data_IF_324653865368
#
_entry.id   IF_324653865368
#
_cell.length_a   1.000
_cell.length_b   1.000
_cell.length_c   1.000
_cell.angle_alpha   90.00
_cell.angle_beta   90.00
_cell.angle_gamma   90.00
#
_symmetry.space_group_name_H-M   'P 1'
#
loop_
_entity.id
_entity.type
_entity.pdbx_description
1 polymer ?
#
# COMPACT_ATOMS: atom_id res chain seq x y z
N UNK A 1 33.22 0.02 28.09
CA UNK A 1 32.27 -0.27 28.45
C UNK A 1 31.03 0.13 27.32
N UNK A 2 30.41 -1.02 27.21
CA UNK A 2 29.16 -1.27 26.41
C UNK A 2 28.67 -0.09 25.35
N UNK A 3 28.28 -0.31 23.78
CA UNK A 3 27.63 -1.83 23.53
C UNK A 3 27.69 -1.28 21.28
N UNK A 4 28.41 -2.02 20.67
CA UNK A 4 27.47 -2.23 19.66
C UNK A 4 26.66 -2.70 19.49
N UNK A 5 25.80 -1.78 18.16
CA UNK A 5 24.42 -2.18 17.45
C UNK A 5 24.11 -1.66 16.35
N UNK A 6 23.91 -1.55 15.04
CA UNK A 6 23.82 -2.89 14.37
C UNK A 6 23.83 -2.26 12.96
N UNK A 7 24.74 -2.73 11.75
CA UNK A 7 24.35 -2.31 10.48
C UNK A 7 22.94 -2.39 10.31
N UNK A 8 22.30 -1.20 9.45
CA UNK A 8 20.85 -2.13 8.84
C UNK A 8 21.23 -1.23 7.48
N UNK A 9 21.84 -2.16 6.71
CA UNK A 9 22.06 -2.47 5.27
C UNK A 9 20.56 -2.22 4.42
N UNK A 10 21.04 -1.90 3.18
CA UNK A 10 20.30 -2.74 2.15
C UNK A 10 19.15 -2.26 2.16
N UNK A 11 18.71 -1.49 0.79
CA UNK A 11 18.59 -1.46 -0.42
C UNK A 11 17.52 -0.37 -1.02
N UNK A 12 18.84 0.99 -1.41
CA UNK A 12 18.04 1.77 -2.72
C UNK A 12 18.02 0.63 -3.42
N UNK A 13 16.97 0.07 -3.75
CA UNK A 13 16.96 -0.43 -5.31
C UNK A 13 16.33 0.82 -6.49
N UNK A 14 17.26 0.17 -7.28
CA UNK A 14 16.96 1.01 -8.11
C UNK A 14 15.60 1.51 -8.84
N UNK A 15 15.44 2.84 -9.16
CA UNK A 15 14.66 3.86 -9.77
C UNK A 15 14.67 3.21 -11.31
N UNK A 16 13.45 2.27 -11.34
CA UNK A 16 12.87 1.76 -12.79
C UNK A 16 12.38 3.03 -13.06
N UNK A 17 12.60 3.14 -13.82
CA UNK A 17 11.64 4.05 -14.97
C UNK A 17 10.58 4.10 -15.42
N UNK A 18 9.18 4.01 -14.74
CA UNK A 18 8.07 3.32 -15.02
C UNK A 18 6.84 4.39 -14.87
N UNK A 19 5.96 4.32 -16.69
CA UNK A 19 5.34 5.39 -16.85
C UNK A 19 4.27 5.56 -15.46
N UNK A 20 4.15 6.69 -15.59
CA UNK A 20 3.00 7.81 -15.11
C UNK A 20 1.86 6.77 -14.64
N UNK A 21 1.80 5.87 -13.31
CA UNK A 21 1.29 5.01 -12.79
C UNK A 21 0.61 5.68 -11.83
N UNK A 22 -0.73 5.65 -11.60
CA UNK A 22 -1.73 6.33 -10.53
C UNK A 22 -0.88 5.57 -9.44
N UNK A 23 -0.58 6.14 -8.18
CA UNK A 23 -0.05 6.08 -7.08
C UNK A 23 -0.47 4.89 -6.82
N UNK A 24 0.06 3.83 -6.46
CA UNK A 24 -0.50 2.52 -5.79
C UNK A 24 -1.22 2.39 -4.58
N UNK A 25 -1.27 1.58 -4.46
CA UNK A 25 -2.00 1.17 -3.34
C UNK A 25 -0.71 1.33 -1.75
N UNK A 26 0.34 0.68 -2.16
CA UNK A 26 1.55 0.97 -1.36
C UNK A 26 2.26 2.36 -1.01
N UNK A 27 2.09 3.23 -2.00
CA UNK A 27 2.13 4.43 -2.41
C UNK A 27 1.46 5.56 -1.17
N UNK A 28 -0.02 5.20 -1.53
CA UNK A 28 -0.88 5.82 -0.54
C UNK A 28 -0.86 6.05 0.89
N UNK A 29 -0.58 4.37 1.32
CA UNK A 29 -0.60 4.17 2.75
C UNK A 29 1.18 4.41 3.36
N UNK A 30 1.96 4.55 1.90
CA UNK A 30 3.25 5.12 2.81
C UNK A 30 3.45 6.66 2.99
N UNK A 31 2.56 7.10 2.56
CA UNK A 31 2.04 8.51 2.79
C UNK A 31 1.56 9.08 4.11
N UNK A 32 0.07 8.07 4.09
CA UNK A 32 -0.20 7.96 5.16
C UNK A 32 0.22 7.62 6.43
N UNK A 33 1.36 7.00 6.64
CA UNK A 33 2.11 6.12 7.35
C UNK A 33 2.74 7.16 7.86
N UNK A 34 3.83 8.52 6.54
CA UNK A 34 4.58 9.38 7.41
C UNK A 34 3.73 10.28 7.68
N UNK A 35 2.80 10.36 7.59
CA UNK A 35 1.70 11.88 7.94
C UNK A 35 0.99 11.32 9.58
N UNK A 36 1.09 9.82 10.00
CA UNK A 36 0.87 9.27 11.42
C UNK A 36 2.10 9.48 11.74
N UNK A 37 3.47 9.02 11.36
CA UNK A 37 4.33 9.73 12.25
C UNK A 37 4.52 10.79 12.92
N UNK A 38 4.71 11.90 11.92
CA UNK A 38 4.71 13.40 12.31
C UNK A 38 3.60 13.89 13.22
N UNK A 39 2.30 13.37 13.36
CA UNK A 39 1.20 13.20 14.41
C UNK A 39 1.36 13.27 15.37
N UNK A 40 2.28 11.78 15.68
CA UNK A 40 2.42 10.75 16.92
C UNK A 40 4.27 11.85 17.29
N UNK A 41 4.68 12.42 16.72
CA UNK A 41 6.28 13.46 17.11
C UNK A 41 5.59 14.69 17.76
N UNK A 42 4.28 14.99 17.24
CA UNK A 42 4.16 16.32 17.61
C UNK A 42 3.04 16.32 19.21
N UNK A 43 2.84 14.91 19.03
CA UNK A 43 2.32 14.60 20.51
C UNK A 43 3.17 13.75 21.52
N UNK A 44 4.14 13.28 21.14
CA UNK A 44 5.24 12.75 22.14
C UNK A 44 6.49 14.37 22.23
N UNK A 45 6.70 14.78 21.42
CA UNK A 45 7.44 16.07 21.82
C UNK A 45 7.33 16.68 22.65
N UNK A 46 8.83 17.38 23.06
CA UNK A 46 8.83 18.07 23.96
C UNK A 46 8.00 19.07 24.02
N UNK A 47 7.52 19.89 23.24
CA UNK A 47 6.09 20.65 22.68
C UNK A 47 5.15 20.26 22.00
N UNK A 48 3.98 19.63 23.10
CA UNK A 48 3.15 19.05 22.72
C UNK A 48 2.21 19.84 21.80
N UNK A 49 1.88 20.08 20.66
CA UNK A 49 0.84 20.37 19.24
C UNK A 49 -0.01 19.98 18.98
N UNK A 50 -1.47 19.59 19.88
CA UNK A 50 -2.37 19.17 19.47
C UNK A 50 -2.76 19.36 17.82
N UNK A 51 -2.17 20.84 17.61
CA UNK A 51 -3.42 21.25 16.12
C UNK A 51 -2.53 20.66 15.07
N UNK A 52 -1.02 21.01 15.56
CA UNK A 52 -0.09 20.07 13.92
C UNK A 52 -0.41 18.25 14.17
N UNK A 53 -0.51 17.95 15.45
CA UNK A 53 -0.83 16.25 15.23
C UNK A 53 -2.46 15.81 14.61
N UNK A 54 -3.16 17.24 14.88
CA UNK A 54 -4.62 16.90 14.06
C UNK A 54 -4.42 16.96 12.43
N UNK A 55 -3.63 18.22 12.02
CA UNK A 55 -3.77 18.38 10.69
C UNK A 55 -2.67 17.43 9.83
N UNK A 56 -1.92 16.57 10.72
CA UNK A 56 -0.76 15.70 9.95
C UNK A 56 -1.72 14.18 10.11
N UNK A 57 -2.96 14.08 10.82
CA UNK A 57 -3.96 13.30 10.96
C UNK A 57 -5.19 13.44 10.17
N UNK A 58 -5.51 14.39 9.57
CA UNK A 58 -6.44 14.55 8.36
C UNK A 58 -5.73 14.53 7.06
N UNK A 59 -4.18 15.05 6.72
CA UNK A 59 -3.74 14.74 5.79
C UNK A 59 -3.68 13.00 5.61
N UNK A 60 -3.56 12.09 6.50
CA UNK A 60 -3.16 10.87 6.57
C UNK A 60 -4.68 9.82 6.17
N UNK A 61 -5.81 10.53 7.24
CA UNK A 61 -7.44 10.26 6.28
C UNK A 61 -7.37 10.62 5.04
N UNK A 62 -7.27 11.70 4.37
CA UNK A 62 -7.51 12.10 2.90
C UNK A 62 -6.51 11.05 1.92
N UNK A 63 -5.42 10.52 2.22
CA UNK A 63 -4.69 9.49 1.53
C UNK A 63 -5.69 8.40 1.62
N UNK A 64 -5.91 7.71 3.12
CA UNK A 64 -6.69 6.43 2.37
C UNK A 64 -8.01 7.04 2.21
N UNK A 65 -8.65 8.11 2.50
CA UNK A 65 -10.11 7.69 1.45
C UNK A 65 -10.06 8.12 0.47
N UNK A 66 -9.17 8.26 -0.80
CA UNK A 66 -8.80 8.24 -1.90
C UNK A 66 -8.53 6.99 -2.34
N UNK A 67 -8.53 5.95 -1.35
CA UNK A 67 -8.32 4.35 -1.54
C UNK A 67 -9.02 4.17 -1.43
N UNK A 68 -10.05 4.50 -0.38
CA UNK A 68 -12.15 3.58 -0.38
C UNK A 68 -12.74 4.22 -1.18
N UNK A 69 -12.47 5.38 -2.26
CA UNK A 69 -13.02 5.33 -3.62
C UNK A 69 -12.27 4.78 -4.67
N UNK A 70 -11.18 3.97 -4.31
CA UNK A 70 -10.83 3.45 -5.83
C UNK A 70 -11.19 1.64 -5.69
N UNK A 71 -11.66 1.58 -4.10
CA UNK A 71 -12.45 0.04 -3.79
C UNK A 71 -13.63 -0.04 -3.93
N UNK A 72 -14.23 1.35 -4.42
CA UNK A 72 -15.56 1.21 -4.83
C UNK A 72 -15.70 1.05 -6.14
N UNK A 73 -14.70 0.26 -7.06
CA UNK A 73 -15.00 -0.04 -8.28
C UNK A 73 -15.87 -1.04 -8.38
N UNK A 74 -16.75 -0.77 -9.27
CA UNK A 74 -18.19 -1.84 -9.73
C UNK A 74 -17.61 -2.92 -9.53
N UNK A 75 -18.03 -4.46 -8.13
CA UNK A 75 -17.24 -5.19 -8.61
C UNK A 75 -17.45 -5.61 -10.03
N UNK A 76 -15.53 -5.86 -10.17
CA UNK A 76 -14.67 -6.63 -11.33
C UNK A 76 -15.72 -8.10 -11.69
N UNK A 77 -16.49 -7.89 -12.62
CA UNK A 77 -17.25 -9.68 -12.94
C UNK A 77 -15.61 -10.51 -12.79
N UNK A 78 -14.89 -10.69 -11.58
CA UNK A 78 -14.28 -11.85 -11.90
C UNK A 78 -15.13 -13.15 -12.04
N UNK A 79 -15.62 -13.33 -13.12
CA UNK A 79 -15.76 -14.63 -13.73
C UNK A 79 -14.32 -15.36 -13.68
N UNK A 80 -14.28 -15.89 -12.48
CA UNK A 80 -13.14 -17.00 -13.03
C UNK A 80 -14.06 -17.94 -13.53
N UNK A 81 -14.13 -18.47 -14.83
CA UNK A 81 -14.26 -19.27 -15.74
C UNK A 81 -13.42 -20.89 -15.34
N UNK A 82 -13.58 -21.26 -14.47
CA UNK A 82 -12.90 -22.67 -14.01
C UNK A 82 -13.56 -23.52 -15.25
N UNK A 83 -12.56 -22.94 -16.37
CA UNK A 83 -12.88 -24.36 -18.04
C UNK A 83 -12.56 -25.55 -17.44
N UNK A 84 -13.79 -26.40 -17.33
CA UNK A 84 -13.39 -27.44 -17.14
C UNK A 84 -12.69 -28.46 -17.88
N UNK A 85 -11.81 -29.36 -17.05
CA UNK A 85 -11.20 -29.86 -17.88
C UNK A 85 -11.72 -31.49 -18.81
N UNK A 86 -12.37 -31.13 -20.15
CA UNK A 86 -12.90 -31.98 -21.23
C UNK A 86 -11.82 -33.39 -21.66
N UNK A 87 -11.79 -34.43 -21.19
CA UNK A 87 -11.34 -35.20 -21.33
C UNK A 87 -11.56 -35.48 -22.97
N UNK A 88 -10.47 -35.57 -24.13
CA UNK A 88 -10.47 -36.12 -25.16
C UNK A 88 -11.90 -37.14 -25.38
N UNK A 89 -12.63 -37.22 -25.45
CA UNK A 89 -13.43 -38.40 -26.05
C UNK A 89 -12.44 -38.87 -27.24
N UNK A 90 -11.75 -39.68 -26.35
CA UNK A 90 -10.91 -40.50 -28.12
C UNK A 90 -12.22 -41.43 -29.15
N UNK A 91 -11.66 -41.26 -30.10
CA UNK A 91 -12.80 -41.19 -31.56
C UNK A 91 -11.66 -42.61 -31.44
N UNK A 92 -12.18 -43.82 -30.84
CA UNK A 92 -12.00 -45.21 -31.79
C UNK A 92 -12.74 -45.17 -31.75
N UNK A 93 -12.78 -44.99 -33.65
CA UNK A 93 -13.58 -45.54 -34.39
C UNK A 93 -13.10 -46.77 -35.40
N UNK A 94 -13.78 -47.44 -35.51
CA UNK A 94 -13.30 -48.83 -36.18
C UNK A 94 -13.10 -50.08 -35.52
#
# INVERSE_FOLDING_TARGET
MAIKLSEIGRSQGEQANLPAKEPGVANVCGHAAEHMAKARMALDGESFDAGRALEHLDEAISCLQGLSRRGKAPKAKDGNTVVAFQPAKDRRSA
#
